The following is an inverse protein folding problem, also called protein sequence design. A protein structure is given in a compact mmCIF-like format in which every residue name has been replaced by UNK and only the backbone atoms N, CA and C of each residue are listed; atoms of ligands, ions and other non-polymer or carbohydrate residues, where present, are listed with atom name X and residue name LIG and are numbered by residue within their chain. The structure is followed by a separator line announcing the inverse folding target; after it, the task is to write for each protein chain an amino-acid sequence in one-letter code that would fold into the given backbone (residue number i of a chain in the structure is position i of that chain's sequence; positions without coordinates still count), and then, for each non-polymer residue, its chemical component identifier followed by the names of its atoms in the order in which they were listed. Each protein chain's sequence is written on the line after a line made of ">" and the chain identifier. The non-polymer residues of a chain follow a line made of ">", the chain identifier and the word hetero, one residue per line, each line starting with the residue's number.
data_IF_676785018872
#
_entry.id   IF_676785018872
#
_cell.length_a   1.000
_cell.length_b   1.000
_cell.length_c   1.000
_cell.angle_alpha   90.00
_cell.angle_beta   90.00
_cell.angle_gamma   90.00
#
_symmetry.space_group_name_H-M   'P 1'
#
loop_
_entity.id
_entity.type
_entity.pdbx_description
1 polymer ?
#
# COMPACT_ATOMS: atom_id res chain seq x y z
N UNK A 1 8.03 -30.91 1.99
CA UNK A 1 7.68 -29.48 1.45
C UNK A 1 6.56 -28.35 2.56
N UNK A 2 6.50 -28.10 3.41
CA UNK A 2 5.10 -27.47 4.25
C UNK A 2 5.15 -26.77 3.98
N UNK A 3 3.83 -26.30 2.85
CA UNK A 3 3.31 -24.72 2.39
C UNK A 3 2.86 -24.06 3.38
N UNK A 4 2.81 -22.85 3.49
CA UNK A 4 2.74 -21.75 4.35
C UNK A 4 1.27 -21.79 4.62
N UNK A 5 0.23 -22.64 5.53
CA UNK A 5 -1.26 -22.13 5.77
C UNK A 5 -1.83 -21.25 6.72
N UNK A 6 -2.20 -20.53 6.01
CA UNK A 6 -3.02 -19.27 7.43
C UNK A 6 -4.72 -20.07 7.58
N UNK A 7 -4.78 -20.44 8.49
CA UNK A 7 -6.45 -20.68 9.27
C UNK A 7 -6.97 -19.00 9.53
N UNK A 8 -8.10 -19.68 8.46
CA UNK A 8 -8.89 -18.23 8.54
C UNK A 8 -10.55 -18.76 8.97
N UNK A 9 -10.95 -19.93 8.80
CA UNK A 9 -12.32 -20.31 9.57
C UNK A 9 -12.58 -21.49 10.01
N UNK A 10 -12.57 -21.44 11.47
CA UNK A 10 -13.31 -22.90 11.99
C UNK A 10 -14.82 -22.69 11.97
N UNK A 11 -15.66 -23.39 11.42
CA UNK A 11 -17.09 -24.14 11.04
C UNK A 11 -17.17 -24.56 12.78
N UNK A 12 -18.39 -24.69 12.86
CA UNK A 12 -19.01 -24.75 14.00
C UNK A 12 -19.24 -26.41 14.33
N UNK A 13 -18.99 -26.90 12.76
CA UNK A 13 -19.14 -28.47 13.01
C UNK A 13 -17.58 -29.16 13.10
N UNK A 14 -16.62 -27.96 13.35
CA UNK A 14 -14.89 -28.36 13.65
C UNK A 14 -14.67 -28.71 12.08
N UNK A 15 -15.08 -28.22 11.29
CA UNK A 15 -14.53 -28.38 10.17
C UNK A 15 -13.35 -27.44 9.81
N UNK A 16 -12.12 -27.16 9.60
CA UNK A 16 -11.14 -26.16 9.33
C UNK A 16 -10.65 -25.58 8.28
N UNK A 17 -10.87 -24.51 7.80
CA UNK A 17 -10.14 -24.06 6.83
C UNK A 17 -8.81 -23.06 6.55
N UNK A 18 -8.12 -23.05 5.66
CA UNK A 18 -6.91 -22.40 5.27
C UNK A 18 -6.65 -22.05 4.05
N UNK A 19 -6.27 -21.05 3.92
CA UNK A 19 -5.45 -20.24 2.47
C UNK A 19 -4.22 -20.98 2.45
N UNK A 20 -4.01 -22.10 1.68
CA UNK A 20 -2.53 -22.44 1.29
C UNK A 20 -1.98 -21.48 0.20
N UNK A 21 -0.42 -21.33 0.15
CA UNK A 21 0.10 -20.66 -0.96
C UNK A 21 0.73 -21.67 -1.80
N UNK A 22 0.54 -21.53 -3.13
CA UNK A 22 1.28 -22.55 -4.24
C UNK A 22 2.52 -21.92 -4.43
N UNK A 23 3.33 -23.33 -4.60
CA UNK A 23 5.07 -22.81 -4.75
C UNK A 23 5.15 -22.56 -6.47
N UNK A 24 5.64 -21.77 -6.79
CA UNK A 24 5.92 -21.38 -8.43
C UNK A 24 4.84 -21.14 -9.35
N UNK A 25 4.28 -21.94 -10.09
CA UNK A 25 3.26 -22.23 -11.15
C UNK A 25 2.29 -22.75 -10.41
N UNK A 26 2.13 -23.46 -9.23
CA UNK A 26 1.05 -23.57 -8.55
C UNK A 26 0.36 -22.22 -8.03
N UNK A 27 -1.51 -22.45 -8.15
CA UNK A 27 -2.32 -21.29 -7.50
C UNK A 27 -2.20 -21.56 -6.13
N UNK A 28 -2.52 -19.98 -5.28
CA UNK A 28 -2.69 -20.40 -3.90
C UNK A 28 -4.45 -20.94 -4.28
N UNK A 29 -4.44 -22.02 -3.03
CA UNK A 29 -5.63 -22.72 -2.64
C UNK A 29 -6.23 -22.51 -1.49
N UNK A 30 -7.55 -22.72 -1.70
CA UNK A 30 -8.60 -23.20 -0.11
C UNK A 30 -8.32 -24.63 0.26
N UNK A 31 -7.93 -25.15 1.54
CA UNK A 31 -7.85 -26.24 2.33
C UNK A 31 -9.08 -26.01 2.84
N UNK A 32 -9.66 -27.69 2.80
CA UNK A 32 -10.82 -27.70 3.75
C UNK A 32 -10.14 -29.44 4.31
N UNK A 33 -10.43 -28.95 5.74
CA UNK A 33 -10.31 -30.11 6.74
C UNK A 33 -11.16 -30.29 7.18
N UNK A 34 -11.86 -31.30 6.74
CA UNK A 34 -13.42 -32.01 7.49
C UNK A 34 -12.96 -32.58 8.90
N UNK A 35 -13.31 -31.93 9.96
CA UNK A 35 -13.76 -33.04 11.48
C UNK A 35 -13.79 -33.99 11.08
N UNK A 36 -13.22 -34.95 12.33
CA UNK A 36 -12.81 -36.32 12.77
C UNK A 36 -14.11 -37.03 12.77
N UNK A 37 -15.33 -36.56 12.82
CA UNK A 37 -17.05 -37.35 12.84
C UNK A 37 -16.50 -37.47 11.10
N UNK A 38 -16.31 -36.64 10.82
CA UNK A 38 -16.84 -37.01 9.22
C UNK A 38 -15.22 -37.45 8.61
N UNK A 39 -14.74 -38.07 8.63
CA UNK A 39 -13.52 -39.07 8.63
C UNK A 39 -12.44 -37.94 7.88
N UNK A 40 -12.23 -36.82 8.92
CA UNK A 40 -10.77 -35.97 8.52
C UNK A 40 -10.37 -35.94 6.84
N UNK A 41 -11.11 -36.30 5.85
CA UNK A 41 -10.89 -35.60 4.86
C UNK A 41 -10.56 -34.14 4.67
N UNK A 42 -9.34 -34.18 4.20
CA UNK A 42 -8.82 -32.99 3.36
C UNK A 42 -8.88 -32.82 1.83
N UNK A 43 -9.76 -31.88 1.81
CA UNK A 43 -9.93 -31.46 0.13
C UNK A 43 -9.20 -30.07 -0.29
N UNK A 44 -8.47 -29.66 -1.36
CA UNK A 44 -8.00 -28.80 -1.87
C UNK A 44 -8.98 -28.32 -2.64
N UNK A 45 -9.31 -27.12 -2.97
CA UNK A 45 -9.94 -26.00 -3.73
C UNK A 45 -9.50 -25.11 -4.15
N UNK A 46 -9.69 -24.89 -5.29
CA UNK A 46 -9.51 -23.41 -6.15
C UNK A 46 -10.19 -22.00 -5.46
N UNK A 47 -9.42 -20.82 -5.09
CA UNK A 47 -10.68 -19.76 -4.88
C UNK A 47 -11.49 -19.47 -5.28
N UNK A 48 -11.48 -19.44 -7.44
CA UNK A 48 -12.73 -19.28 -7.82
C UNK A 48 -13.54 -20.51 -7.72
N UNK A 49 -13.85 -21.58 -7.66
CA UNK A 49 -14.31 -22.88 -7.23
C UNK A 49 -15.24 -22.12 -5.56
N UNK A 50 -14.29 -22.41 -4.57
CA UNK A 50 -14.77 -22.09 -3.20
C UNK A 50 -15.36 -20.45 -3.29
N UNK A 51 -15.12 -18.99 -3.83
CA UNK A 51 -15.77 -18.25 -3.64
C UNK A 51 -17.31 -18.14 -4.77
N UNK A 52 -17.73 -19.39 -5.87
CA UNK A 52 -18.79 -19.89 -6.38
C UNK A 52 -19.61 -20.24 -5.55
N UNK A 53 -19.17 -21.66 -4.94
CA UNK A 53 -20.22 -22.46 -4.19
C UNK A 53 -20.78 -21.93 -3.27
N UNK A 54 -21.20 -20.83 -2.42
CA UNK A 54 -21.88 -20.75 -1.66
C UNK A 54 -21.86 -19.16 -1.10
N UNK A 55 -22.66 -18.49 -2.03
CA UNK A 55 -22.09 -16.87 -1.38
C UNK A 55 -22.57 -16.15 0.08
N UNK A 56 -23.33 -17.08 0.87
CA UNK A 56 -23.92 -17.04 2.00
C UNK A 56 -23.03 -17.47 3.16
N UNK A 57 -22.44 -18.70 2.70
CA UNK A 57 -21.28 -19.36 3.78
C UNK A 57 -20.64 -18.28 5.03
N UNK A 58 -20.90 -18.47 6.38
CA UNK A 58 -19.97 -18.07 6.84
C UNK A 58 -18.45 -18.18 6.79
N UNK A 59 -17.93 -19.40 6.12
CA UNK A 59 -16.46 -19.69 5.67
C UNK A 59 -16.24 -18.72 4.81
N UNK A 60 -17.48 -18.37 4.00
CA UNK A 60 -16.66 -17.17 2.70
C UNK A 60 -16.20 -15.68 3.32
N UNK A 61 -17.53 -15.22 4.41
CA UNK A 61 -17.24 -13.78 4.71
C UNK A 61 -16.45 -13.93 5.76
N UNK A 62 -15.30 -15.15 6.63
CA UNK A 62 -14.52 -15.10 7.41
C UNK A 62 -13.09 -15.34 6.29
N UNK A 63 -13.17 -15.68 4.85
CA UNK A 63 -12.04 -15.29 3.79
C UNK A 63 -12.30 -14.25 3.66
N UNK A 64 -13.30 -13.58 3.04
CA UNK A 64 -13.12 -11.99 2.80
C UNK A 64 -12.40 -11.30 3.50
N UNK A 65 -12.92 -11.49 5.37
CA UNK A 65 -12.46 -10.92 5.77
C UNK A 65 -11.24 -10.84 5.99
N UNK A 66 -10.23 -11.92 6.18
CA UNK A 66 -9.25 -12.17 6.25
C UNK A 66 -8.10 -11.20 4.42
N UNK A 67 -8.96 -11.51 3.56
CA UNK A 67 -8.18 -10.95 2.63
C UNK A 67 -8.35 -9.34 2.62
N UNK A 68 -9.61 -8.87 3.40
CA UNK A 68 -9.28 -7.34 3.74
C UNK A 68 -8.34 -7.05 5.01
N UNK A 69 -8.30 -7.86 5.71
CA UNK A 69 -7.47 -7.34 6.83
C UNK A 69 -5.86 -7.85 6.58
N UNK A 70 -5.43 -8.66 5.30
CA UNK A 70 -4.18 -8.61 4.44
C UNK A 70 -3.70 -7.75 3.56
N UNK A 71 -5.21 -7.03 2.54
CA UNK A 71 -4.55 -6.33 1.86
C UNK A 71 -4.57 -4.55 2.77
N UNK A 72 -5.21 -4.59 3.84
CA UNK A 72 -4.96 -3.47 4.89
C UNK A 72 -3.76 -3.21 5.49
N UNK A 73 -3.39 -4.56 5.75
CA UNK A 73 -1.62 -4.85 6.35
C UNK A 73 -0.68 -4.46 5.40
N UNK A 74 -0.88 -4.70 4.14
CA UNK A 74 -0.17 -4.48 2.58
C UNK A 74 -0.01 -2.94 2.25
N UNK A 75 -1.05 -2.33 2.83
CA UNK A 75 -1.78 -0.98 2.36
C UNK A 75 -0.77 -0.22 3.39
N UNK A 76 -1.05 -0.05 4.60
CA UNK A 76 -0.48 0.04 5.52
C UNK A 76 1.21 0.46 5.76
N UNK A 77 1.52 -1.37 5.21
CA UNK A 77 3.16 -1.54 5.44
C UNK A 77 3.59 -0.47 4.28
N UNK A 78 2.97 -0.49 3.21
CA UNK A 78 3.30 -0.12 1.94
C UNK A 78 3.81 1.77 2.35
N UNK A 79 2.70 2.37 2.78
CA UNK A 79 2.05 3.29 3.09
C UNK A 79 3.57 3.60 4.47
N UNK A 80 3.56 3.06 5.24
CA UNK A 80 4.24 3.23 6.23
C UNK A 80 5.99 3.20 5.47
N UNK A 81 6.13 2.59 4.27
CA UNK A 81 7.68 2.53 3.67
C UNK A 81 7.73 3.62 2.96
N UNK A 82 6.22 4.42 1.91
CA UNK A 82 7.17 5.61 2.02
C UNK A 82 7.22 6.71 2.56
N UNK A 83 6.39 7.12 3.70
CA UNK A 83 6.42 7.47 4.91
C UNK A 83 8.23 7.78 5.35
N UNK A 84 8.63 6.36 5.68
CA UNK A 84 10.36 6.52 5.70
C UNK A 84 10.59 7.22 4.65
N UNK A 85 10.32 6.77 3.41
CA UNK A 85 11.16 7.38 2.20
C UNK A 85 11.26 8.85 2.16
N UNK A 86 9.97 8.97 2.32
CA UNK A 86 9.46 10.35 2.29
C UNK A 86 10.72 11.56 3.68
N UNK A 87 10.98 11.07 4.65
CA UNK A 87 11.74 11.26 5.89
C UNK A 87 12.94 11.62 5.24
N UNK A 88 13.73 10.41 4.72
CA UNK A 88 15.08 10.06 4.21
C UNK A 88 15.36 11.19 3.07
N UNK A 89 14.46 11.43 1.76
CA UNK A 89 14.39 12.41 1.52
C UNK A 89 14.41 13.84 1.62
N UNK A 90 13.85 14.51 2.53
CA UNK A 90 13.58 15.54 3.33
C UNK A 90 14.86 15.75 3.96
N UNK A 91 15.81 14.40 4.66
CA UNK A 91 16.61 14.54 5.46
C UNK A 91 17.68 15.07 4.71
N UNK A 92 17.93 15.08 3.16
CA UNK A 92 18.96 15.47 2.20
C UNK A 92 19.46 16.58 2.48
N UNK A 93 20.89 16.96 2.39
CA UNK A 93 21.64 18.09 3.03
C UNK A 93 21.84 18.81 1.78
N UNK A 94 22.34 20.03 1.72
CA UNK A 94 23.14 20.76 0.54
C UNK A 94 23.57 19.85 -0.66
N UNK A 95 24.72 19.14 0.42
CA UNK A 95 25.82 18.19 -0.52
C UNK A 95 25.11 17.21 -0.89
N UNK A 96 24.51 16.87 -0.70
CA UNK A 96 23.24 15.62 -1.45
C UNK A 96 22.73 15.77 -2.30
N UNK A 97 22.01 17.16 -2.55
CA UNK A 97 21.12 17.10 -3.62
C UNK A 97 22.19 18.06 -4.82
N UNK A 98 23.27 18.72 -4.09
CA UNK A 98 24.64 19.46 -5.18
C UNK A 98 25.24 18.01 -5.81
N UNK A 99 25.50 17.02 -5.26
CA UNK A 99 25.76 15.55 -5.93
C UNK A 99 24.70 14.49 -6.78
N UNK A 100 23.17 14.66 -6.15
CA UNK A 100 22.55 14.04 -6.92
C UNK A 100 21.88 14.83 -8.49
N UNK A 101 22.41 16.07 -8.25
CA UNK A 101 22.62 16.77 -9.68
C UNK A 101 24.07 16.52 -10.64
N UNK A 102 25.14 16.16 -9.91
CA UNK A 102 26.20 16.10 -10.83
C UNK A 102 26.16 14.99 -11.39
N UNK A 103 26.07 15.35 -13.29
CA UNK A 103 25.94 14.06 -14.37
C UNK A 103 24.81 14.54 -14.58
N UNK A 104 23.73 15.60 -14.12
CA UNK A 104 22.26 15.75 -14.80
C UNK A 104 22.74 15.74 -16.21
N UNK A 105 21.74 15.42 -17.24
CA UNK A 105 21.94 16.22 -18.44
C UNK A 105 21.24 16.94 -19.18
N UNK A 106 20.77 17.66 -17.97
CA UNK A 106 20.36 19.47 -18.58
C UNK A 106 21.28 20.46 -18.00
N UNK A 107 21.63 21.26 -18.22
CA UNK A 107 22.23 22.16 -17.24
C UNK A 107 21.31 23.05 -16.68
N UNK A 108 21.05 23.14 -15.08
CA UNK A 108 20.25 24.25 -14.62
C UNK A 108 20.92 25.33 -14.28
N UNK A 109 20.49 26.73 -14.20
CA UNK A 109 21.23 27.82 -13.51
C UNK A 109 20.74 28.06 -11.89
N UNK A 110 21.91 27.09 -11.40
CA UNK A 110 22.00 26.76 -9.79
C UNK A 110 23.56 26.92 -9.85
N UNK A 111 23.66 27.90 -9.09
CA UNK A 111 24.62 28.66 -9.31
C UNK A 111 25.60 27.86 -7.53
N UNK A 112 24.26 27.80 -6.33
CA UNK A 112 25.02 27.46 -5.20
C UNK A 112 24.42 26.45 -4.99
N UNK A 113 24.99 25.10 -3.79
CA UNK A 113 24.15 24.23 -3.02
C UNK A 113 22.98 24.55 -2.64
N UNK A 114 22.43 25.70 -1.69
CA UNK A 114 21.44 25.84 -1.38
C UNK A 114 20.39 26.17 -2.45
N UNK A 115 20.89 26.26 -3.66
CA UNK A 115 19.30 26.57 -4.73
C UNK A 115 18.95 25.05 -5.15
N UNK A 116 20.37 24.21 -5.44
CA UNK A 116 20.16 22.98 -5.42
C UNK A 116 19.33 21.83 -4.46
N UNK A 117 19.20 22.53 -3.14
CA UNK A 117 18.72 21.76 -1.94
C UNK A 117 17.37 22.44 -2.14
N UNK A 118 16.45 23.72 -2.52
CA UNK A 118 15.91 24.20 -2.73
C UNK A 118 14.80 23.36 -3.72
N UNK A 119 15.70 23.80 -5.14
CA UNK A 119 15.01 22.96 -6.06
C UNK A 119 14.65 21.36 -5.75
N UNK A 120 15.64 20.41 -5.42
CA UNK A 120 15.53 19.57 -5.10
C UNK A 120 14.52 19.07 -4.46
N UNK A 121 14.02 19.74 -3.15
CA UNK A 121 12.76 19.89 -2.00
C UNK A 121 11.65 19.97 -2.88
N UNK A 122 11.42 21.06 -3.77
CA UNK A 122 10.36 21.50 -4.61
C UNK A 122 10.14 20.22 -5.43
N UNK A 123 11.23 19.34 -6.41
CA UNK A 123 10.50 18.45 -6.88
C UNK A 123 9.88 17.16 -6.12
N UNK A 124 10.57 16.99 -4.58
CA UNK A 124 10.38 15.98 -3.60
C UNK A 124 8.30 16.58 -3.56
N UNK A 125 8.19 17.83 -3.05
CA UNK A 125 7.38 18.62 -2.81
C UNK A 125 6.27 18.21 -4.49
N UNK A 126 5.97 18.17 -5.89
CA UNK A 126 5.70 18.13 -6.96
C UNK A 126 5.87 16.68 -7.27
N UNK A 127 6.30 16.00 -6.91
CA UNK A 127 6.18 14.38 -6.72
C UNK A 127 5.19 13.37 -5.88
N UNK A 128 5.16 14.09 -4.93
CA UNK A 128 4.41 13.88 -3.44
C UNK A 128 2.91 14.00 -3.57
N UNK A 129 2.77 15.69 -4.47
CA UNK A 129 1.35 16.37 -4.50
C UNK A 129 1.81 17.24 -3.26
N UNK A 130 2.50 17.32 -2.50
CA UNK A 130 2.78 18.06 -1.58
C UNK A 130 2.48 19.39 -1.93
N UNK A 131 2.78 20.36 -3.28
CA UNK A 131 3.07 21.21 -3.80
C UNK A 131 1.31 21.87 -4.48
N UNK A 132 0.28 21.21 -4.46
CA UNK A 132 -1.01 20.64 -5.15
C UNK A 132 -1.82 21.27 -3.61
N UNK A 133 -0.97 20.73 -2.50
CA UNK A 133 -1.48 20.96 -0.80
C UNK A 133 -1.80 22.52 -0.80
N UNK A 134 -0.44 22.86 -0.28
CA UNK A 134 0.17 23.66 -0.18
C UNK A 134 -0.68 25.35 -0.83
N UNK A 135 -0.45 24.87 -2.43
CA UNK A 135 -1.15 25.93 -3.07
C UNK A 135 -3.23 25.72 -2.99
N UNK A 136 -3.71 24.48 -2.41
CA UNK A 136 -4.94 24.72 -1.93
C UNK A 136 -4.96 25.27 -1.00
N UNK A 137 -4.00 25.90 0.40
CA UNK A 137 -4.02 26.02 1.52
C UNK A 137 -3.81 27.85 1.36
N UNK A 138 -3.09 28.03 0.40
CA UNK A 138 -2.57 28.94 0.25
C UNK A 138 -4.07 29.94 -0.42
N UNK A 139 -4.50 29.41 -1.29
CA UNK A 139 -5.74 30.02 -1.52
C UNK A 139 -7.05 30.26 -0.84
N UNK A 140 -7.11 29.57 0.05
CA UNK A 140 -8.07 29.70 1.30
C UNK A 140 -7.49 30.99 2.24
N UNK A 141 -5.79 31.08 2.10
CA UNK A 141 -5.61 32.11 3.22
C UNK A 141 -5.75 33.91 1.98
N UNK A 142 -5.63 33.58 1.29
CA UNK A 142 -6.08 34.71 0.18
C UNK A 142 -7.50 34.95 0.61
N UNK A 143 -7.92 36.20 1.50
CA UNK A 143 -9.24 36.83 1.41
C UNK A 143 -9.48 37.65 0.51
N UNK A 144 -10.71 37.28 -0.33
CA UNK A 144 -10.57 38.73 -1.12
C UNK A 144 -11.50 40.30 -0.53
N UNK A 145 -10.66 40.83 -0.34
CA UNK A 145 -10.58 41.88 0.49
C UNK A 145 -9.17 42.98 0.81
N UNK A 146 -9.13 43.19 0.12
CA UNK A 146 -9.02 45.39 0.30
C UNK A 146 -8.06 45.75 -0.80
N UNK A 147 -9.26 46.14 -1.94
CA UNK A 147 -8.45 46.71 -2.64
C UNK A 147 -9.50 46.73 -4.25
N UNK A 148 -11.05 47.14 -3.81
CA UNK A 148 -11.92 47.87 -4.50
C UNK A 148 -11.57 49.15 -5.09
N UNK A 149 -10.96 49.64 -5.97
CA UNK A 149 -10.81 50.75 -5.99
C UNK A 149 -11.96 50.76 -6.82
N UNK A 150 -12.63 52.22 -6.27
CA UNK A 150 -13.87 52.24 -7.39
C UNK A 150 -13.11 53.69 -7.38
N UNK A 151 -12.79 53.90 -9.32
CA UNK A 151 -12.86 55.04 -9.96
C UNK A 151 -14.39 55.78 -9.64
#
# INVERSE_FOLDING_TARGET
>A
MTHPMLLFSLSSNGDQWYLARGNGTDKTTVVHEANRSSGGAISKISIEDFLRANPQAPERQDFVSLVADLLGNELDDSKARAEVLLIQLRDATEEDAANALLGAKVQLPLTTPYEALEFYNCMVDVVTGQRAIDVKEDAHRIRPGFGSTHV
#
